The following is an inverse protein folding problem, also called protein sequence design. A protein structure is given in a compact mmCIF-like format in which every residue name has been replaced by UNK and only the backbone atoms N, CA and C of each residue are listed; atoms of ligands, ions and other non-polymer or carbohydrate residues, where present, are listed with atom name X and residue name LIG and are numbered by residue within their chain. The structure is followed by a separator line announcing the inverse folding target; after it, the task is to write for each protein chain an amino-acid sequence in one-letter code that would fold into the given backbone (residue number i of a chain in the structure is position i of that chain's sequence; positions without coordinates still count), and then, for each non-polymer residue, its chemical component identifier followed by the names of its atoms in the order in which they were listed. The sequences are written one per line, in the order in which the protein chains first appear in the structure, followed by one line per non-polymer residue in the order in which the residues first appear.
data_IF_812698611727
#
_entry.id   IF_812698611727
#
_cell.length_a   1.000
_cell.length_b   1.000
_cell.length_c   1.000
_cell.angle_alpha   90.00
_cell.angle_beta   90.00
_cell.angle_gamma   90.00
#
_symmetry.space_group_name_H-M   'P 1'
#
loop_
_entity.id
_entity.type
_entity.pdbx_description
1 polymer ?
#
# COMPACT_ATOMS: atom_id res chain seq x y z
N UNK A 1 -6.22 -21.37 -9.30
CA UNK A 1 -6.23 -19.38 -9.37
C UNK A 1 -7.59 -19.12 -9.40
N UNK A 2 -8.54 -19.26 -8.85
CA UNK A 2 -9.83 -18.25 -8.43
C UNK A 2 -9.82 -17.17 -9.75
N UNK A 3 -10.57 -16.93 -10.80
CA UNK A 3 -10.99 -16.44 -11.47
C UNK A 3 -11.34 -14.96 -10.83
N UNK A 4 -10.30 -14.00 -11.10
CA UNK A 4 -10.99 -12.39 -10.57
C UNK A 4 -11.56 -11.89 -11.36
N UNK A 5 -13.10 -12.23 -10.99
CA UNK A 5 -14.06 -11.08 -11.28
C UNK A 5 -13.98 -9.85 -12.39
N UNK A 6 -12.89 -9.72 -12.92
CA UNK A 6 -12.45 -8.66 -13.41
C UNK A 6 -13.24 -8.33 -14.82
N UNK A 7 -13.58 -6.96 -14.87
CA UNK A 7 -14.42 -7.02 -16.86
C UNK A 7 -13.50 -5.67 -16.87
N UNK A 8 -13.39 -5.45 -18.32
CA UNK A 8 -12.61 -4.70 -18.95
C UNK A 8 -13.60 -3.81 -19.60
N UNK A 9 -13.29 -1.87 -19.46
CA UNK A 9 -14.29 -1.12 -20.09
C UNK A 9 -13.08 -0.61 -21.36
N UNK A 10 -13.95 -0.82 -22.54
CA UNK A 10 -13.23 -0.20 -23.92
C UNK A 10 -14.22 1.14 -24.22
N UNK A 11 -13.24 2.17 -24.70
CA UNK A 11 -14.11 2.83 -25.60
C UNK A 11 -14.67 2.41 -27.08
N UNK A 12 -14.90 3.48 -27.94
CA UNK A 12 -15.26 2.90 -29.25
C UNK A 12 -14.39 2.98 -29.97
N UNK A 13 -13.20 2.98 -29.58
CA UNK A 13 -11.92 2.75 -30.67
C UNK A 13 -11.47 1.64 -30.21
N UNK A 14 -11.98 1.03 -29.35
CA UNK A 14 -11.77 -0.17 -28.82
C UNK A 14 -10.26 -0.29 -27.32
N UNK A 15 -10.03 1.05 -27.33
CA UNK A 15 -9.22 1.68 -26.40
C UNK A 15 -9.34 0.84 -25.17
N UNK A 16 -8.63 0.59 -24.12
CA UNK A 16 -8.81 0.01 -22.73
C UNK A 16 -9.18 1.11 -21.83
N UNK A 17 -10.35 1.63 -21.30
CA UNK A 17 -10.48 2.99 -20.45
C UNK A 17 -10.54 3.00 -18.95
N UNK A 18 -11.20 1.62 -18.43
CA UNK A 18 -11.31 1.34 -17.07
C UNK A 18 -11.14 -0.07 -17.28
N UNK A 19 -11.55 -0.32 -16.01
CA UNK A 19 -11.82 -1.44 -15.16
C UNK A 19 -12.88 -1.83 -14.13
N UNK A 20 -13.45 -3.08 -14.14
CA UNK A 20 -14.49 -3.09 -12.63
C UNK A 20 -13.61 -4.69 -12.02
N UNK A 21 -13.70 -4.09 -10.66
CA UNK A 21 -12.68 -5.21 -9.95
C UNK A 21 -14.07 -5.52 -8.83
N UNK A 22 -13.77 -6.93 -8.04
CA UNK A 22 -13.91 -6.79 -6.93
C UNK A 22 -14.20 -5.70 -5.74
N UNK A 23 -14.83 -5.61 -4.82
CA UNK A 23 -14.45 -4.48 -3.44
C UNK A 23 -13.11 -5.12 -3.03
N UNK A 24 -13.11 -6.33 -2.53
CA UNK A 24 -12.22 -7.36 -2.20
C UNK A 24 -10.79 -6.46 -2.82
N UNK A 25 -10.67 -7.06 -3.88
CA UNK A 25 -9.48 -6.67 -4.67
C UNK A 25 -9.07 -5.19 -4.74
N UNK A 26 -10.28 -4.36 -4.58
CA UNK A 26 -9.65 -3.30 -4.73
C UNK A 26 -9.08 -2.43 -3.59
N UNK A 27 -9.50 -2.67 -2.55
CA UNK A 27 -9.19 -2.63 -1.20
C UNK A 27 -7.19 -3.50 -1.39
N UNK A 28 -7.08 -4.26 -1.81
CA UNK A 28 -5.83 -4.90 -1.59
C UNK A 28 -4.89 -3.73 -2.62
N UNK A 29 -5.75 -3.68 -3.50
CA UNK A 29 -4.57 -2.68 -4.76
C UNK A 29 -4.84 -1.25 -4.10
N UNK A 30 -5.63 -0.39 -3.17
CA UNK A 30 -5.30 0.19 -2.90
C UNK A 30 -3.94 0.47 -1.45
N UNK A 31 -4.06 -0.73 -0.76
CA UNK A 31 -3.55 -0.66 0.45
C UNK A 31 -2.23 -0.57 -0.41
N UNK A 32 -1.83 -1.27 -1.49
CA UNK A 32 -0.60 -1.05 -2.16
C UNK A 32 -0.27 0.06 -2.71
N UNK A 33 -1.16 1.02 -2.87
CA UNK A 33 -0.87 2.29 -3.32
C UNK A 33 -0.03 3.08 -2.54
N UNK A 34 -0.66 3.30 -1.16
CA UNK A 34 -0.17 3.62 0.01
C UNK A 34 1.63 2.89 0.33
N UNK A 35 1.57 2.05 0.37
CA UNK A 35 2.92 1.07 0.33
C UNK A 35 3.84 1.51 -0.67
N UNK A 36 3.56 1.81 -2.22
CA UNK A 36 4.28 1.97 -3.19
C UNK A 36 4.24 3.38 -2.85
N UNK A 37 3.69 4.07 -2.66
CA UNK A 37 3.58 5.90 -2.39
C UNK A 37 5.29 5.76 -1.75
N UNK A 38 5.21 5.13 -0.56
CA UNK A 38 6.37 5.02 0.51
C UNK A 38 7.55 4.57 -0.48
N UNK A 39 7.47 3.77 -1.02
CA UNK A 39 8.45 2.61 -1.75
C UNK A 39 8.68 3.53 -3.06
N UNK A 40 8.31 4.70 -3.22
CA UNK A 40 9.00 5.45 -4.50
C UNK A 40 10.14 6.61 -3.78
N UNK A 41 10.44 6.45 -2.90
CA UNK A 41 11.50 6.96 -2.19
C UNK A 41 12.50 6.01 -1.92
N UNK A 42 13.59 6.27 -1.91
CA UNK A 42 15.03 5.42 -2.19
C UNK A 42 15.86 5.37 -0.31
N UNK A 43 15.22 6.54 0.12
CA UNK A 43 15.48 7.05 1.44
C UNK A 43 14.35 6.18 2.59
N UNK A 44 12.38 6.34 1.40
CA UNK A 44 11.86 5.80 2.81
C UNK A 44 11.53 4.39 2.80
N UNK A 45 12.06 3.93 1.07
CA UNK A 45 12.25 2.48 1.29
C UNK A 45 13.37 1.21 1.85
N UNK A 46 14.26 2.52 2.44
CA UNK A 46 15.42 2.09 2.97
C UNK A 46 14.90 2.12 4.48
N UNK A 47 14.40 3.16 4.99
CA UNK A 47 13.39 3.06 6.27
C UNK A 47 12.84 2.48 6.78
N UNK A 48 11.84 1.87 5.56
CA UNK A 48 11.17 0.68 6.40
C UNK A 48 11.36 -0.44 6.14
N UNK A 49 12.41 -0.84 5.67
CA UNK A 49 13.47 -2.36 5.40
C UNK A 49 13.93 -2.23 7.11
N UNK A 50 14.41 -0.80 7.24
CA UNK A 50 15.09 -1.07 8.34
C UNK A 50 14.21 -1.15 9.94
N UNK A 51 12.94 -0.54 9.27
CA UNK A 51 11.71 -0.76 10.51
C UNK A 51 11.21 -1.98 10.50
N UNK A 52 11.27 -2.91 9.69
CA UNK A 52 10.84 -3.93 9.61
C UNK A 52 11.67 -5.04 10.04
N UNK A 53 12.77 -4.90 9.84
CA UNK A 53 14.27 -5.99 10.60
C UNK A 53 14.23 -5.65 12.01
N UNK A 54 13.62 -4.56 12.75
CA UNK A 54 13.71 -3.91 13.51
C UNK A 54 13.11 -4.92 15.07
N UNK A 55 13.60 -5.54 15.92
CA UNK A 55 13.32 -6.70 16.69
C UNK A 55 13.03 -5.87 18.19
N UNK A 56 13.58 -4.31 18.45
CA UNK A 56 13.03 -3.88 19.44
C UNK A 56 11.88 -2.64 19.44
N UNK A 57 11.52 -2.21 20.48
CA UNK A 57 10.67 -1.40 20.85
C UNK A 57 10.71 -0.56 21.67
N UNK A 58 10.37 0.71 21.99
CA UNK A 58 10.18 1.46 23.15
C UNK A 58 8.69 1.28 23.52
N UNK A 59 8.22 1.24 24.96
CA UNK A 59 6.62 1.46 25.77
C UNK A 59 6.17 2.34 25.42
N UNK A 60 5.08 2.54 24.83
CA UNK A 60 4.17 4.15 24.56
C UNK A 60 4.55 4.96 25.76
N UNK A 61 4.34 4.54 27.14
CA UNK A 61 4.76 5.50 27.42
C UNK A 61 5.95 6.25 27.80
N UNK A 62 6.99 5.70 27.67
CA UNK A 62 8.33 6.22 27.32
C UNK A 62 8.66 7.02 25.71
N UNK A 63 7.63 6.29 24.69
CA UNK A 63 7.35 7.36 23.37
C UNK A 63 7.01 8.60 23.72
N UNK A 64 5.68 8.80 24.66
CA UNK A 64 5.15 9.83 24.73
C UNK A 64 6.08 10.88 25.95
N UNK A 65 6.60 10.56 26.87
CA UNK A 65 7.51 10.93 27.41
C UNK A 65 8.93 11.96 26.31
N UNK A 66 9.35 11.11 25.82
CA UNK A 66 10.54 11.45 24.65
C UNK A 66 9.73 12.41 23.67
N UNK A 67 8.85 12.52 23.26
CA UNK A 67 8.04 13.29 22.32
C UNK A 67 7.66 14.75 22.94
N UNK A 68 7.29 14.67 24.57
CA UNK A 68 6.88 15.60 25.34
C UNK A 68 5.87 15.75 25.01
N UNK A 69 4.69 14.92 24.76
CA UNK A 69 3.21 14.75 24.51
C UNK A 69 2.46 13.94 25.90
#
# INVERSE_FOLDING_TARGET
MSKLDVQYISDKQGALKGVIVPIKLWREIASELETAHLLKSEVMKRRLVEAKDRKRGIPLEKALEKLGI
#
